data_IF_353636720565
#
_entry.id   IF_353636720565
#
_cell.length_a   1.000
_cell.length_b   1.000
_cell.length_c   1.000
_cell.angle_alpha   90.00
_cell.angle_beta   90.00
_cell.angle_gamma   90.00
#
_symmetry.space_group_name_H-M   'P 1'
#
loop_
_entity.id
_entity.type
_entity.pdbx_description
1 polymer ?
#
# COMPACT_ATOMS: atom_id res chain seq x y z
N UNK A 1 0.66 12.70 2.36
CA UNK A 1 -0.69 11.38 1.27
C UNK A 1 -0.65 12.18 0.06
N UNK A 2 -0.20 13.43 -0.14
CA UNK A 2 -0.60 14.03 -1.76
C UNK A 2 0.14 12.64 -2.85
N UNK A 3 1.12 11.83 -2.83
CA UNK A 3 1.48 11.05 -3.53
C UNK A 3 1.16 9.42 -3.28
N UNK A 4 -0.21 9.22 -2.45
CA UNK A 4 -0.77 7.86 -2.26
C UNK A 4 -1.62 8.34 -3.35
N UNK A 5 -2.12 9.45 -2.66
CA UNK A 5 -3.43 9.75 -3.45
C UNK A 5 -3.51 9.67 -4.80
N UNK A 6 -2.29 10.75 -5.57
CA UNK A 6 -2.08 10.69 -6.86
C UNK A 6 -1.99 9.39 -7.73
N UNK A 7 -1.36 8.15 -6.90
CA UNK A 7 -1.14 6.72 -7.42
C UNK A 7 -2.16 6.53 -7.46
N UNK A 8 -3.46 6.61 -6.33
CA UNK A 8 -4.87 5.84 -6.62
C UNK A 8 -5.59 6.02 -7.81
N UNK A 9 -5.25 7.45 -7.66
CA UNK A 9 -6.54 8.11 -8.77
C UNK A 9 -6.12 7.96 -10.14
N UNK A 10 -4.51 7.75 -10.30
CA UNK A 10 -3.85 7.66 -11.65
C UNK A 10 -4.01 6.86 -12.03
N UNK A 11 -3.88 5.26 -11.05
CA UNK A 11 -4.33 4.19 -11.71
C UNK A 11 -5.76 3.53 -11.46
N UNK A 12 -6.83 4.51 -11.58
CA UNK A 12 -8.15 4.03 -11.06
C UNK A 12 -8.92 3.22 -10.27
N UNK A 13 -7.91 3.17 -9.44
CA UNK A 13 -8.16 2.20 -8.24
C UNK A 13 -9.04 2.69 -6.78
N UNK A 14 -9.74 1.79 -6.58
CA UNK A 14 -9.74 2.16 -5.13
C UNK A 14 -9.23 1.63 -3.88
N UNK A 15 -8.88 2.55 -2.97
CA UNK A 15 -7.96 2.44 -1.90
C UNK A 15 -8.43 1.04 -1.22
N UNK A 16 -9.27 0.70 -1.11
CA UNK A 16 -9.80 -1.18 -0.45
C UNK A 16 -9.74 -1.94 -1.16
N UNK A 17 -9.47 -1.97 -2.72
CA UNK A 17 -8.76 -2.49 -3.44
C UNK A 17 -7.19 -3.25 -3.74
N UNK A 18 -6.95 -2.33 -3.52
CA UNK A 18 -5.44 -2.52 -3.29
C UNK A 18 -4.16 -3.00 -1.86
N UNK A 19 -3.34 -3.12 -1.82
CA UNK A 19 -2.34 -3.84 -0.94
C UNK A 19 -1.14 -2.46 -0.70
N UNK A 20 -0.62 -1.71 0.38
CA UNK A 20 0.05 -1.10 0.20
C UNK A 20 1.74 -1.61 0.83
N UNK A 21 2.63 -2.05 -0.43
CA UNK A 21 3.74 -2.63 0.18
C UNK A 21 4.97 -2.06 0.50
N UNK A 22 5.62 -2.62 1.77
CA UNK A 22 6.31 -1.49 2.45
C UNK A 22 7.51 -2.36 3.20
N UNK A 23 8.58 -2.26 3.52
CA UNK A 23 9.51 -2.88 4.71
C UNK A 23 9.10 -3.30 5.63
N UNK A 24 9.27 -4.37 6.36
CA UNK A 24 8.93 -5.24 7.52
C UNK A 24 8.91 -4.14 8.65
N UNK A 25 10.04 -3.28 8.89
CA UNK A 25 10.64 -2.37 9.90
C UNK A 25 9.51 -1.22 10.09
N UNK A 26 9.29 -0.42 8.72
CA UNK A 26 8.51 0.38 9.16
C UNK A 26 7.04 -0.20 8.90
N UNK A 27 6.66 -1.17 8.58
CA UNK A 27 5.15 -1.67 8.12
C UNK A 27 4.16 -0.90 9.32
N UNK A 28 4.33 -1.18 10.70
CA UNK A 28 3.80 -0.88 11.75
C UNK A 28 2.99 0.84 11.87
N UNK A 29 4.47 1.35 11.43
CA UNK A 29 4.03 2.77 11.21
C UNK A 29 3.49 3.44 10.05
N UNK A 30 3.50 2.61 9.06
CA UNK A 30 2.75 3.14 7.62
C UNK A 30 1.25 2.99 7.69
N UNK A 31 1.11 1.90 8.37
CA UNK A 31 -0.36 1.53 8.61
C UNK A 31 -0.87 2.33 9.61
N UNK A 32 -0.04 2.81 10.58
CA UNK A 32 -0.89 4.03 11.82
C UNK A 32 -0.96 5.52 11.22
N UNK A 33 -0.66 5.41 10.13
CA UNK A 33 -0.05 6.58 9.33
C UNK A 33 -1.01 6.57 8.10
N UNK A 34 -1.13 5.63 7.40
CA UNK A 34 -2.44 5.64 6.59
C UNK A 34 -3.81 5.21 6.99
N UNK A 35 -4.31 4.80 7.95
CA UNK A 35 -5.30 4.14 8.38
C UNK A 35 -6.25 5.94 9.02
N UNK A 36 -5.88 6.20 9.48
CA UNK A 36 -6.38 7.72 9.39
C UNK A 36 -7.23 8.07 7.94
N UNK A 37 -6.20 7.75 6.99
CA UNK A 37 -7.34 8.40 6.13
C UNK A 37 -7.95 7.57 5.19
N UNK A 38 -7.39 6.22 5.12
CA UNK A 38 -7.60 4.93 4.43
C UNK A 38 -7.60 3.85 5.28
N UNK A 39 -9.22 3.53 6.31
CA UNK A 39 -8.49 2.73 6.98
C UNK A 39 -9.11 1.41 6.71
N UNK A 40 -9.69 1.37 5.63
CA UNK A 40 -9.53 -0.02 5.01
C UNK A 40 -8.53 -0.58 4.02
N UNK A 41 -7.73 0.58 3.70
CA UNK A 41 -6.40 0.22 3.11
C UNK A 41 -6.03 -0.66 3.85
N UNK A 42 -5.32 -2.20 3.56
CA UNK A 42 -4.16 -3.35 3.85
C UNK A 42 -2.92 -2.80 3.87
N UNK A 43 -2.31 -2.71 4.69
CA UNK A 43 -0.66 -2.56 4.58
C UNK A 43 0.22 -3.66 5.10
N UNK A 44 0.92 -4.10 3.84
CA UNK A 44 1.53 -5.49 4.10
C UNK A 44 3.16 -5.25 3.57
N UNK A 45 3.99 -6.12 4.46
CA UNK A 45 5.03 -6.08 4.52
C UNK A 45 5.97 -7.31 3.47
N UNK A 46 7.04 -7.04 2.55
CA UNK A 46 7.27 -8.03 1.81
C UNK A 46 7.62 -9.59 2.11
N UNK A 47 7.75 -9.77 4.02
CA UNK A 47 8.01 -10.61 4.40
C UNK A 47 6.66 -11.36 5.24
N UNK A 48 5.76 -10.91 5.00
CA UNK A 48 3.98 -11.18 5.14
C UNK A 48 3.72 -12.34 4.09
N UNK A 49 4.18 -12.25 2.79
CA UNK A 49 3.56 -12.39 1.41
C UNK A 49 4.69 -13.83 0.97
N UNK A 50 3.50 -14.98 0.87
CA UNK A 50 4.53 -15.96 0.22
C UNK A 50 4.59 -15.97 -0.86
N UNK A 51 6.09 -16.87 -0.78
CA UNK A 51 6.70 -16.79 -2.24
C UNK A 51 5.71 -17.63 -3.46
N UNK A 52 4.87 -18.06 -2.98
CA UNK A 52 3.70 -18.86 -4.14
C UNK A 52 2.69 -17.97 -4.68
N UNK A 53 2.75 -16.68 -4.07
CA UNK A 53 2.13 -15.38 -4.54
C UNK A 53 2.14 -14.97 -5.45
N UNK A 54 1.60 -14.14 -7.08
CA UNK A 54 1.89 -13.50 -7.92
C UNK A 54 1.45 -12.00 -7.21
N UNK A 55 2.66 -11.50 -7.54
CA UNK A 55 2.29 -9.80 -6.92
C UNK A 55 1.73 -9.42 -8.12
N UNK A 56 0.95 -8.17 -8.33
CA UNK A 56 1.61 -7.06 -9.94
C UNK A 56 1.03 -5.91 -8.88
N UNK A 57 2.06 -4.93 -9.86
CA UNK A 57 2.73 -3.68 -9.20
C UNK A 57 2.11 -2.84 -10.18
N UNK A 58 0.90 -1.90 -9.42
CA UNK A 58 0.13 -1.38 -10.20
C UNK A 58 0.65 0.27 -9.78
N UNK A 59 1.64 0.44 -9.20
CA UNK A 59 2.16 1.72 -9.02
C UNK A 59 3.08 1.70 -7.78
N UNK A 60 4.29 2.80 -8.30
CA UNK A 60 5.15 3.07 -7.03
C UNK A 60 4.90 4.43 -6.61
N UNK A 61 5.21 4.11 -5.50
CA UNK A 61 5.05 6.11 -4.29
C UNK A 61 6.51 6.57 -4.24
N UNK A 62 6.57 7.50 -5.33
CA UNK A 62 7.43 8.16 -5.63
C UNK A 62 7.31 10.14 -5.24
N UNK A 63 8.54 10.49 -5.25
CA UNK A 63 8.18 12.05 -4.54
C UNK A 63 7.90 13.19 -5.79
#
# INVERSE_FOLDING_TARGET
MNCLEKSIHGNGVNAKDIILMVSLDIRRFVKKFVEEHYPEMDVLSFGEISQSVDIDVIGLLQN
#
